data_IF_134814622376
#
_entry.id   IF_134814622376
#
_cell.length_a   1.000
_cell.length_b   1.000
_cell.length_c   1.000
_cell.angle_alpha   90.00
_cell.angle_beta   90.00
_cell.angle_gamma   90.00
#
_symmetry.space_group_name_H-M   'P 1'
#
loop_
_entity.id
_entity.type
_entity.pdbx_description
1 polymer ?
#
# COMPACT_ATOMS: atom_id res chain seq x y z
N UNK A 1 27.79 0.13 -46.27
CA UNK A 1 27.84 1.19 -45.90
C UNK A 1 27.37 0.81 -43.95
N UNK A 2 28.66 0.90 -43.42
CA UNK A 2 28.19 0.54 -41.93
C UNK A 2 27.96 1.54 -41.10
N UNK A 3 26.20 1.64 -40.64
CA UNK A 3 26.06 2.55 -40.10
C UNK A 3 27.10 2.57 -38.50
N UNK A 4 27.41 3.51 -38.43
CA UNK A 4 27.96 3.37 -36.90
C UNK A 4 26.65 3.71 -35.89
N UNK A 5 26.40 2.78 -35.50
CA UNK A 5 25.30 2.41 -34.01
C UNK A 5 26.48 3.36 -32.91
N UNK A 6 26.74 4.38 -32.78
CA UNK A 6 27.08 4.98 -31.73
C UNK A 6 26.01 4.73 -30.41
N UNK A 7 26.68 3.48 -29.77
CA UNK A 7 26.00 2.86 -28.49
C UNK A 7 25.99 4.11 -27.52
N UNK A 8 24.58 4.59 -27.11
CA UNK A 8 24.94 5.88 -26.24
C UNK A 8 25.28 5.46 -24.88
N UNK A 9 25.58 4.25 -23.88
CA UNK A 9 25.66 3.54 -22.79
C UNK A 9 27.24 3.31 -22.58
N UNK A 10 28.34 3.78 -21.38
CA UNK A 10 29.22 3.04 -21.39
C UNK A 10 29.08 1.67 -20.93
N UNK A 11 30.02 0.67 -20.96
CA UNK A 11 30.32 -0.78 -20.32
C UNK A 11 30.20 -0.66 -18.87
N UNK A 12 29.63 -1.65 -18.27
CA UNK A 12 28.92 -1.61 -16.88
C UNK A 12 29.19 -2.77 -15.95
N UNK A 13 30.09 -3.32 -15.35
CA UNK A 13 30.16 -4.53 -14.65
C UNK A 13 29.35 -5.04 -13.70
N UNK A 14 29.18 -6.45 -13.95
CA UNK A 14 28.20 -7.09 -13.22
C UNK A 14 27.55 -6.77 -11.89
N UNK A 15 28.89 -5.87 -11.40
CA UNK A 15 28.93 -5.61 -9.82
C UNK A 15 28.43 -4.52 -9.70
N UNK A 16 27.71 -3.43 -10.70
CA UNK A 16 27.01 -2.07 -10.39
C UNK A 16 25.92 -2.15 -10.44
N UNK A 17 24.95 -3.11 -10.50
CA UNK A 17 23.58 -2.67 -10.25
C UNK A 17 23.31 -3.35 -8.79
N UNK A 18 23.65 -2.69 -8.07
CA UNK A 18 23.81 -2.78 -6.58
C UNK A 18 23.31 -1.17 -6.01
N UNK A 19 22.18 -1.11 -5.03
CA UNK A 19 22.12 0.45 -4.70
C UNK A 19 22.13 0.30 -3.12
N UNK A 20 22.36 0.89 -2.29
CA UNK A 20 22.01 1.43 -0.86
C UNK A 20 20.81 1.79 -0.65
N UNK A 21 20.05 1.67 0.13
CA UNK A 21 18.90 2.22 0.99
C UNK A 21 18.83 2.97 1.45
N UNK A 22 19.03 4.09 1.84
CA UNK A 22 18.96 5.30 2.98
C UNK A 22 17.51 5.12 4.01
N UNK A 23 18.31 5.27 5.16
CA UNK A 23 17.13 5.76 6.21
C UNK A 23 15.49 6.54 5.79
N UNK A 24 16.31 7.56 5.05
CA UNK A 24 15.29 8.43 4.83
C UNK A 24 14.75 8.15 3.60
N UNK A 25 14.72 7.55 2.51
CA UNK A 25 14.47 7.04 1.29
C UNK A 25 13.48 5.66 1.87
N UNK A 26 13.38 4.71 3.07
CA UNK A 26 12.78 3.76 3.79
C UNK A 26 11.81 4.61 4.17
N UNK A 27 12.18 5.88 4.77
CA UNK A 27 11.21 6.30 5.49
C UNK A 27 9.88 7.31 4.71
N UNK A 28 10.57 7.62 3.88
CA UNK A 28 9.88 8.09 2.72
C UNK A 28 8.80 7.03 2.11
N UNK A 29 9.43 6.11 1.48
CA UNK A 29 9.00 5.20 0.57
C UNK A 29 7.54 4.39 1.67
N UNK A 30 8.06 4.19 2.96
CA UNK A 30 7.17 3.86 3.71
C UNK A 30 5.79 4.29 4.30
N UNK A 31 5.90 5.96 4.20
CA UNK A 31 4.92 7.02 4.67
C UNK A 31 3.67 6.90 3.23
N UNK A 32 4.54 6.93 2.00
CA UNK A 32 3.37 6.82 0.68
C UNK A 32 2.83 5.85 0.86
N UNK A 33 3.46 4.36 0.98
CA UNK A 33 2.70 3.06 1.42
C UNK A 33 1.40 3.37 1.83
N UNK A 34 1.17 3.58 2.51
CA UNK A 34 0.35 3.91 3.97
C UNK A 34 -0.96 4.06 3.65
N UNK A 35 -1.63 4.61 2.87
CA UNK A 35 -2.39 4.81 2.16
C UNK A 35 -3.01 4.00 1.70
N UNK A 36 -2.65 2.41 1.32
CA UNK A 36 -3.19 1.47 0.74
C UNK A 36 -4.21 0.83 1.00
N UNK A 37 -5.20 0.24 0.65
CA UNK A 37 -6.59 -0.26 1.14
C UNK A 37 -6.25 -2.17 2.91
N UNK A 38 -4.95 -2.21 2.29
CA UNK A 38 -4.70 -3.62 3.02
C UNK A 38 -2.95 -4.19 3.29
N UNK A 39 -2.78 -4.89 4.08
CA UNK A 39 -0.78 -4.83 3.93
C UNK A 39 -0.15 -5.76 3.01
N UNK A 40 -0.88 -6.08 2.11
CA UNK A 40 -0.23 -6.95 0.77
C UNK A 40 -0.34 -5.35 -0.13
N UNK A 41 -0.97 -4.83 -0.40
CA UNK A 41 -0.82 -3.82 -1.44
C UNK A 41 0.14 -2.61 -0.48
N UNK A 42 -0.15 -2.13 0.51
CA UNK A 42 0.76 -1.56 1.42
C UNK A 42 2.62 -1.64 1.30
N UNK A 43 2.55 -3.19 1.46
CA UNK A 43 3.96 -3.92 1.25
C UNK A 43 4.23 -3.90 0.04
N UNK A 44 3.52 -3.97 -1.02
CA UNK A 44 3.83 -3.57 -2.36
C UNK A 44 4.21 -2.66 -2.82
N UNK A 45 3.03 -1.61 -2.67
CA UNK A 45 3.74 0.16 -2.50
C UNK A 45 5.32 0.31 -2.45
N UNK A 46 4.91 0.27 -1.14
CA UNK A 46 6.55 0.05 -0.32
C UNK A 46 8.15 -0.18 -1.13
N UNK A 47 7.67 -1.57 -1.20
CA UNK A 47 8.62 -1.92 -2.33
C UNK A 47 9.00 -1.81 -4.15
N UNK A 48 7.98 -0.89 -4.32
CA UNK A 48 7.80 -0.18 -5.51
C UNK A 48 8.29 0.86 -5.15
N UNK A 49 8.20 1.71 -4.81
CA UNK A 49 8.94 3.12 -4.02
C UNK A 49 10.00 2.72 -4.03
N UNK A 50 10.57 1.81 -3.25
CA UNK A 50 12.44 1.65 -3.06
C UNK A 50 12.85 1.18 -4.01
N UNK A 51 11.93 0.43 -5.23
CA UNK A 51 12.79 -0.20 -6.54
C UNK A 51 12.94 1.28 -7.19
N UNK A 52 11.89 1.65 -7.25
CA UNK A 52 11.55 3.15 -8.36
C UNK A 52 12.44 4.25 -7.73
N UNK A 53 12.86 4.60 -7.00
CA UNK A 53 13.81 5.76 -6.08
C UNK A 53 15.15 4.99 -6.35
N UNK A 54 15.37 3.77 -6.11
CA UNK A 54 16.72 3.44 -5.98
C UNK A 54 17.15 3.29 -7.19
N UNK A 55 16.64 2.85 -8.53
CA UNK A 55 16.90 2.51 -9.99
C UNK A 55 17.00 3.80 -10.25
N UNK A 56 15.96 4.81 -10.11
CA UNK A 56 15.72 6.42 -10.54
C UNK A 56 17.20 7.35 -10.03
N UNK A 57 17.32 6.90 -9.03
CA UNK A 57 18.61 7.62 -8.56
C UNK A 57 19.90 6.87 -9.06
N UNK A 58 20.25 5.64 -9.39
CA UNK A 58 21.23 4.84 -9.92
C UNK A 58 21.59 5.78 -11.32
N UNK A 59 20.36 5.39 -11.86
CA UNK A 59 20.64 5.95 -13.64
C UNK A 59 20.78 7.01 -13.67
N UNK A 60 20.46 8.04 -12.74
CA UNK A 60 20.76 9.54 -13.04
C UNK A 60 21.82 10.17 -12.29
N UNK A 61 22.47 8.97 -11.78
CA UNK A 61 24.08 9.18 -11.29
C UNK A 61 24.91 8.82 -12.31
N UNK A 62 24.75 7.81 -12.94
CA UNK A 62 25.55 7.31 -14.15
C UNK A 62 25.36 8.11 -15.14
N UNK A 63 24.15 8.53 -15.52
CA UNK A 63 24.13 9.24 -16.81
C UNK A 63 24.54 10.86 -16.93
N UNK A 64 24.82 11.51 -15.69
CA UNK A 64 25.30 13.11 -15.65
C UNK A 64 24.02 13.37 -15.40
N UNK A 65 23.09 12.66 -14.74
CA UNK A 65 21.73 13.49 -14.43
C UNK A 65 20.61 14.30 -15.66
N UNK A 66 20.96 13.19 -16.46
CA UNK A 66 20.08 13.27 -17.60
C UNK A 66 18.40 12.93 -17.29
N UNK A 67 17.39 13.29 -17.01
CA UNK A 67 16.40 12.86 -16.58
C UNK A 67 15.47 12.65 -17.79
N UNK A 68 16.12 12.98 -18.87
CA UNK A 68 15.01 12.72 -20.12
C UNK A 68 15.29 11.65 -20.30
N UNK A 69 16.53 10.28 -19.89
CA UNK A 69 16.62 8.76 -20.40
C UNK A 69 15.28 8.21 -19.28
N UNK A 70 14.78 8.12 -18.32
CA UNK A 70 13.69 7.53 -17.26
C UNK A 70 13.24 8.46 -16.91
N UNK A 71 12.07 7.78 -16.65
CA UNK A 71 10.74 8.20 -16.29
C UNK A 71 9.97 7.29 -16.05
N UNK A 72 8.52 7.26 -14.89
CA UNK A 72 8.04 6.60 -14.77
C UNK A 72 7.04 6.30 -15.78
N UNK A 73 6.61 4.75 -16.12
CA UNK A 73 5.40 4.51 -17.25
C UNK A 73 4.21 5.61 -16.61
N UNK A 74 3.70 5.33 -15.95
CA UNK A 74 2.35 6.22 -15.67
C UNK A 74 2.30 7.26 -14.33
N UNK A 75 1.73 8.17 -14.64
CA UNK A 75 1.85 9.34 -13.48
C UNK A 75 1.02 8.70 -12.09
N UNK A 76 0.56 7.47 -12.14
CA UNK A 76 -0.48 7.12 -11.09
C UNK A 76 -0.13 5.88 -10.20
N UNK A 77 1.36 5.62 -10.12
CA UNK A 77 1.41 4.45 -9.89
C UNK A 77 1.00 3.42 -8.58
N UNK A 78 0.38 4.25 -7.72
CA UNK A 78 -0.34 3.96 -6.29
C UNK A 78 -1.71 3.20 -7.38
N UNK A 79 -2.50 3.60 -8.34
CA UNK A 79 -3.85 2.39 -8.47
C UNK A 79 -3.22 1.54 -9.32
N UNK A 80 -1.98 1.43 -9.32
CA UNK A 80 -1.24 0.19 -10.34
C UNK A 80 -1.24 -0.66 -8.55
N UNK A 81 -0.04 -0.81 -8.18
CA UNK A 81 0.49 -1.01 -6.76
C UNK A 81 -0.74 -1.46 -5.70
N UNK A 82 -1.85 -1.10 -5.83
CA UNK A 82 -3.01 -1.63 -5.22
C UNK A 82 -3.45 -3.37 -5.56
N UNK A 83 -3.15 -3.14 -6.68
CA UNK A 83 -3.72 -4.56 -7.22
C UNK A 83 -2.23 -5.94 -7.72
N UNK A 84 -1.29 -5.08 -8.47
CA UNK A 84 -0.38 -5.71 -9.60
C UNK A 84 1.36 -5.38 -9.01
N UNK A 85 1.80 -6.32 -8.50
CA UNK A 85 3.20 -6.10 -8.25
C UNK A 85 3.97 -5.71 -9.37
N UNK A 86 5.09 -5.31 -9.26
CA UNK A 86 5.94 -4.46 -10.54
C UNK A 86 6.34 -2.97 -10.53
N UNK A 87 6.76 -2.51 -11.17
CA UNK A 87 7.44 -1.33 -11.24
C UNK A 87 7.40 -0.65 -12.90
N UNK A 88 6.49 -0.55 -13.83
CA UNK A 88 7.16 0.32 -15.30
C UNK A 88 7.72 1.57 -15.15
N UNK A 89 8.58 1.67 -15.76
CA UNK A 89 9.28 2.69 -16.47
C UNK A 89 9.62 2.92 -17.16
N UNK A 90 10.03 3.79 -17.91
CA UNK A 90 10.27 4.63 -19.56
C UNK A 90 11.66 4.27 -19.28
N UNK A 91 12.80 3.80 -20.53
CA UNK A 91 13.77 4.42 -20.66
C UNK A 91 14.30 4.43 -21.81
N UNK A 92 14.75 5.56 -22.26
CA UNK A 92 13.86 6.24 -23.45
C UNK A 92 13.19 6.33 -24.20
N UNK A 93 12.78 5.25 -25.04
CA UNK A 93 11.86 4.39 -26.01
C UNK A 93 11.50 3.25 -25.84
N UNK A 94 12.56 2.57 -24.94
CA UNK A 94 11.50 1.12 -24.15
C UNK A 94 11.05 1.16 -22.90
N UNK A 95 9.99 0.27 -22.70
CA UNK A 95 9.25 -0.42 -21.30
C UNK A 95 9.82 -0.92 -20.64
N UNK A 96 10.48 -0.66 -19.70
CA UNK A 96 11.12 -1.43 -18.57
C UNK A 96 10.07 -1.98 -17.60
N UNK A 97 10.14 -3.25 -16.77
CA UNK A 97 9.31 -3.74 -16.20
C UNK A 97 10.20 -3.91 -14.74
N UNK A 98 10.60 -3.42 -13.72
CA UNK A 98 11.63 -4.31 -12.87
C UNK A 98 10.17 -4.75 -11.55
N UNK A 99 10.61 -6.06 -11.05
CA UNK A 99 9.93 -6.25 -10.62
C UNK A 99 10.73 -7.45 -8.94
N UNK A 100 10.21 -6.55 -8.11
CA UNK A 100 10.40 -6.75 -6.43
C UNK A 100 10.62 -7.79 -6.02
N UNK A 101 11.43 -8.49 -5.30
CA UNK A 101 11.66 -9.65 -4.57
C UNK A 101 12.39 -9.32 -3.43
N UNK A 102 11.94 -9.87 -2.02
CA UNK A 102 12.11 -9.94 -0.73
C UNK A 102 13.08 -11.29 -0.59
N UNK A 103 13.37 -12.32 -1.42
CA UNK A 103 13.56 -13.58 -1.31
C UNK A 103 15.11 -13.50 -1.62
N UNK A 104 15.78 -13.73 -0.75
CA UNK A 104 17.10 -13.89 -0.42
C UNK A 104 17.88 -14.60 -1.70
N UNK A 105 17.35 -15.85 -2.23
CA UNK A 105 17.70 -15.92 -3.54
C UNK A 105 16.30 -16.47 -4.07
N UNK A 106 15.81 -15.30 -5.26
CA UNK A 106 14.45 -15.89 -6.43
C UNK A 106 14.93 -16.63 -6.75
N UNK A 107 14.36 -18.15 -6.52
CA UNK A 107 14.30 -19.05 -7.45
C UNK A 107 13.68 -19.05 -8.80
N UNK A 108 12.97 -17.96 -9.29
CA UNK A 108 12.28 -17.73 -10.79
C UNK A 108 12.02 -16.06 -10.54
N UNK A 109 11.76 -15.80 -11.85
CA UNK A 109 11.31 -14.54 -12.08
C UNK A 109 9.76 -14.73 -11.71
N UNK A 110 8.94 -14.37 -11.37
CA UNK A 110 7.60 -14.14 -11.25
C UNK A 110 6.89 -12.78 -11.69
N UNK A 111 6.06 -12.95 -12.40
CA UNK A 111 5.49 -11.69 -13.23
C UNK A 111 4.19 -11.79 -13.32
N UNK A 112 3.27 -11.27 -12.56
CA UNK A 112 2.07 -11.33 -12.86
C UNK A 112 1.25 -11.06 -13.71
N UNK A 113 0.48 -12.09 -14.37
CA UNK A 113 0.00 -12.26 -15.82
C UNK A 113 -0.80 -10.83 -16.58
N UNK A 114 -0.46 -9.79 -15.73
CA UNK A 114 -1.36 -8.32 -16.05
C UNK A 114 -0.29 -7.86 -17.19
N UNK A 115 1.35 -7.97 -15.92
CA UNK A 115 2.33 -7.31 -17.32
C UNK A 115 2.53 -8.28 -18.30
N UNK A 116 2.07 -9.20 -18.39
CA UNK A 116 2.71 -10.19 -20.15
C UNK A 116 1.27 -9.29 -20.74
N UNK A 117 0.12 -10.24 -20.17
CA UNK A 117 -1.28 -10.59 -21.46
C UNK A 117 -2.09 -9.18 -21.41
N UNK A 118 -1.75 -7.95 -21.26
CA UNK A 118 -2.84 -6.67 -20.66
C UNK A 118 -1.70 -5.78 -22.17
N UNK A 119 -1.96 -5.80 -23.00
CA UNK A 119 -1.49 -4.61 -24.39
C UNK A 119 -1.04 -3.12 -24.26
N UNK A 120 -1.46 -2.62 -23.17
CA UNK A 120 -1.21 -1.61 -22.45
C UNK A 120 -0.11 -1.32 -21.48
N UNK A 121 -0.35 -2.45 -20.48
CA UNK A 121 0.75 -2.29 -19.74
C UNK A 121 2.05 -3.45 -19.95
N UNK A 122 1.86 -3.86 -21.03
CA UNK A 122 3.20 -4.93 -21.15
C UNK A 122 4.47 -3.88 -21.86
N UNK A 123 5.54 -4.57 -21.15
CA UNK A 123 6.99 -4.11 -21.37
C UNK A 123 7.77 -4.96 -22.31
N UNK A 124 8.93 -4.23 -22.40
CA UNK A 124 9.39 -4.95 -23.78
C UNK A 124 10.92 -5.59 -22.99
N UNK A 125 10.67 -5.70 -21.35
CA UNK A 125 12.18 -6.19 -20.69
C UNK A 125 11.60 -5.97 -19.25
N UNK A 126 11.51 -7.19 -18.78
CA UNK A 126 11.64 -7.74 -17.07
C UNK A 126 12.53 -8.18 -16.78
N UNK A 127 12.73 -7.29 -15.66
CA UNK A 127 14.06 -7.31 -14.70
C UNK A 127 13.75 -7.55 -13.31
N UNK A 128 14.66 -8.68 -12.70
CA UNK A 128 14.34 -9.29 -11.34
C UNK A 128 15.19 -7.80 -10.26
N UNK A 129 14.55 -7.59 -9.56
CA UNK A 129 15.32 -6.85 -8.75
C UNK A 129 14.70 -7.90 -7.17
N UNK A 130 16.42 -8.02 -6.35
CA UNK A 130 16.58 -8.48 -5.13
C UNK A 130 15.95 -7.37 -4.59
N UNK A 131 15.59 -7.30 -3.04
CA UNK A 131 14.97 -6.19 -2.20
C UNK A 131 15.79 -7.31 -0.88
N UNK A 132 16.87 -6.18 -0.35
CA UNK A 132 16.92 -6.94 1.15
C UNK A 132 17.03 -5.65 2.30
N UNK A 133 15.91 -5.89 3.09
CA UNK A 133 15.46 -5.17 4.63
C UNK A 133 15.63 -5.46 5.49
N UNK A 134 16.48 -6.47 5.65
CA UNK A 134 17.29 -7.33 7.11
C UNK A 134 18.00 -6.58 7.95
N UNK A 135 17.03 -5.99 9.28
CA UNK A 135 17.48 -5.09 9.68
C UNK A 135 19.20 -5.33 10.77
N UNK A 136 19.17 -6.84 10.79
CA UNK A 136 20.31 -7.20 11.52
C UNK A 136 21.48 -7.30 10.58
N UNK A 137 21.61 -6.74 9.00
CA UNK A 137 22.37 -6.18 8.09
C UNK A 137 23.01 -5.30 8.24
N UNK A 138 24.13 -4.50 7.95
CA UNK A 138 24.80 -3.42 8.11
C UNK A 138 23.94 -1.99 7.21
N UNK A 139 23.39 -2.96 6.44
CA UNK A 139 22.81 -1.65 5.18
C UNK A 139 21.41 -2.93 4.52
N UNK A 140 20.41 -1.95 4.08
CA UNK A 140 19.32 -2.27 3.58
C UNK A 140 19.54 -2.37 2.15
N UNK A 141 19.25 -3.03 0.90
CA UNK A 141 19.36 -3.17 -0.45
C UNK A 141 19.45 -3.21 -1.63
N UNK A 142 19.17 -3.02 -2.76
CA UNK A 142 18.58 -3.64 -4.15
C UNK A 142 19.47 -3.65 -4.69
N UNK A 143 18.81 -5.25 -5.48
CA UNK A 143 20.41 -5.41 -6.57
C UNK A 143 19.79 -5.95 -7.41
N UNK A 144 19.89 -5.61 -9.08
CA UNK A 144 19.09 -6.56 -10.08
C UNK A 144 20.23 -7.64 -10.28
N UNK A 145 19.23 -8.55 -10.46
CA UNK A 145 19.95 -10.02 -10.62
C UNK A 145 19.98 -10.50 -12.04
N UNK A 146 19.49 -9.45 -12.66
CA UNK A 146 19.50 -10.10 -14.14
C UNK A 146 18.05 -9.42 -14.93
N UNK A 147 17.86 -9.70 -16.47
CA UNK A 147 16.56 -9.68 -16.97
C UNK A 147 16.43 -10.34 -18.29
N UNK A 148 15.31 -9.76 -18.76
CA UNK A 148 15.31 -11.04 -20.28
C UNK A 148 13.95 -9.98 -21.17
N UNK A 149 14.17 -10.60 -22.39
CA UNK A 149 13.33 -9.90 -23.10
C UNK A 149 11.45 -10.12 -23.24
N UNK A 150 10.51 -9.31 -23.98
CA UNK A 150 9.60 -9.77 -23.74
C UNK A 150 9.43 -11.04 -24.77
N UNK A 151 9.95 -11.03 -25.40
CA UNK A 151 9.99 -12.64 -26.31
C UNK A 151 10.46 -13.86 -26.13
N UNK A 152 11.78 -13.54 -25.38
CA UNK A 152 12.36 -14.77 -24.58
C UNK A 152 11.38 -15.09 -23.60
N UNK A 153 10.80 -14.28 -22.96
CA UNK A 153 9.94 -14.32 -21.69
C UNK A 153 8.64 -15.00 -22.06
N UNK A 154 7.84 -15.18 -23.12
CA UNK A 154 6.68 -15.28 -23.63
C UNK A 154 7.09 -16.99 -23.94
N UNK A 155 8.67 -16.89 -24.24
CA UNK A 155 8.60 -18.47 -25.11
C UNK A 155 9.23 -19.20 -23.80
N UNK A 156 9.91 -18.79 -22.57
CA UNK A 156 10.20 -19.67 -21.61
C UNK A 156 9.46 -20.00 -20.36
N UNK A 157 8.73 -18.68 -20.12
CA UNK A 157 7.98 -19.05 -19.02
C UNK A 157 6.94 -19.91 -18.74
N UNK A 158 6.63 -20.19 -17.26
CA UNK A 158 5.59 -21.50 -17.46
C UNK A 158 4.51 -20.80 -16.62
N UNK A 159 3.19 -20.42 -17.55
CA UNK A 159 2.05 -19.71 -16.39
C UNK A 159 1.27 -20.79 -15.12
N UNK A 160 1.23 -20.42 -14.03
CA UNK A 160 0.32 -20.73 -13.32
C UNK A 160 -1.12 -20.31 -12.87
N UNK A 161 -2.30 -20.94 -13.47
CA UNK A 161 -3.51 -20.56 -13.47
C UNK A 161 -4.35 -19.97 -12.61
N UNK A 162 -3.92 -21.09 -11.19
CA UNK A 162 -4.62 -20.53 -9.80
C UNK A 162 -4.05 -19.17 -9.38
N UNK A 163 -2.60 -18.74 -9.60
CA UNK A 163 -1.57 -17.68 -9.09
C UNK A 163 -2.16 -16.42 -10.20
N UNK A 164 -2.49 -16.88 -11.25
CA UNK A 164 -2.30 -16.12 -12.58
C UNK A 164 -0.64 -15.01 -12.50
N UNK A 165 0.12 -16.12 -12.40
CA UNK A 165 1.74 -15.53 -12.54
C UNK A 165 2.17 -16.71 -13.31
N UNK A 166 3.35 -15.95 -14.20
CA UNK A 166 4.27 -16.46 -14.83
C UNK A 166 5.52 -16.53 -14.21
N UNK A 167 6.24 -17.69 -14.70
CA UNK A 167 6.95 -17.97 -13.84
C UNK A 167 8.52 -18.33 -14.58
N UNK A 168 9.58 -17.81 -14.43
CA UNK A 168 10.96 -18.24 -15.54
C UNK A 168 12.64 -18.33 -14.28
N UNK A 169 13.01 -19.87 -14.69
CA UNK A 169 14.29 -19.78 -13.59
C UNK A 169 14.82 -19.04 -14.25
N UNK A 170 15.97 -19.10 -13.17
CA UNK A 170 17.26 -18.51 -13.29
C UNK A 170 18.64 -18.77 -14.46
N UNK A 171 18.38 -19.66 -14.75
CA UNK A 171 19.01 -20.34 -16.23
C UNK A 171 18.39 -19.47 -17.09
N UNK A 172 17.30 -19.30 -17.36
CA UNK A 172 16.86 -18.55 -18.48
C UNK A 172 16.52 -17.13 -19.05
N UNK A 173 17.32 -16.29 -17.99
CA UNK A 173 17.20 -15.16 -17.82
C UNK A 173 19.05 -14.65 -18.17
N UNK A 174 19.33 -13.56 -18.34
CA UNK A 174 20.71 -13.22 -18.81
C UNK A 174 20.61 -12.04 -17.79
N UNK A 175 21.68 -12.82 -17.16
CA UNK A 175 22.58 -12.30 -15.56
C UNK A 175 24.15 -11.07 -16.05
N UNK A 176 24.35 -10.65 -17.56
CA UNK A 176 25.09 -9.82 -17.73
C UNK A 176 24.52 -8.81 -18.09
N UNK A 177 23.89 -7.82 -17.19
CA UNK A 177 23.67 -6.42 -17.37
C UNK A 177 24.15 -5.22 -18.74
N UNK A 178 25.33 -5.37 -19.13
CA UNK A 178 25.68 -4.58 -20.36
C UNK A 178 24.90 -5.05 -21.28
N UNK A 179 24.39 -6.45 -21.46
CA UNK A 179 23.57 -6.46 -22.81
C UNK A 179 22.48 -5.71 -22.74
N UNK A 180 22.05 -5.53 -21.67
CA UNK A 180 19.95 -4.78 -21.57
C UNK A 180 20.77 -3.54 -21.97
N UNK A 181 21.67 -2.88 -21.88
CA UNK A 181 21.80 -1.50 -22.45
C UNK A 181 22.22 -1.65 -23.82
N UNK A 182 23.11 -2.32 -24.26
CA UNK A 182 23.72 -2.72 -25.85
C UNK A 182 21.84 -3.30 -26.60
N UNK A 183 21.20 -3.63 -25.68
CA UNK A 183 19.78 -4.34 -26.91
C UNK A 183 18.72 -3.32 -26.67
N UNK A 184 18.84 -2.43 -25.59
CA UNK A 184 17.92 -0.81 -25.37
C UNK A 184 17.38 -0.36 -27.26
N UNK A 185 16.21 -0.21 -27.37
CA UNK A 185 15.84 0.05 -28.35
C UNK A 185 15.75 -0.58 -29.61
N UNK A 186 16.44 -2.35 -29.56
CA UNK A 186 16.38 -3.05 -30.65
C UNK A 186 15.51 -3.78 -30.34
N UNK A 187 15.18 -3.87 -28.99
CA UNK A 187 13.90 -5.23 -28.68
C UNK A 187 12.35 -4.34 -28.53
N UNK A 188 11.50 -4.97 -29.36
CA UNK A 188 10.16 -4.04 -28.81
C UNK A 188 9.62 -5.71 -28.58
N UNK A 189 8.22 -5.04 -27.76
CA UNK A 189 7.15 -5.92 -26.84
C UNK A 189 6.44 -6.53 -28.36
N UNK A 190 6.34 -8.02 -28.27
CA UNK A 190 5.31 -8.69 -29.69
C UNK A 190 4.09 -8.29 -29.09
N UNK A 191 3.22 -7.98 -30.49
CA UNK A 191 1.98 -7.25 -30.42
C UNK A 191 1.09 -8.73 -29.84
N UNK A 192 0.41 -8.19 -28.63
CA UNK A 192 -0.60 -9.36 -27.92
C UNK A 192 -2.29 -8.79 -28.53
N UNK A 193 -2.80 -9.70 -28.79
CA UNK A 193 -4.31 -9.31 -28.99
C UNK A 193 -5.16 -8.56 -28.17
N UNK A 194 -5.61 -7.42 -28.49
CA UNK A 194 -6.08 -6.40 -27.64
C UNK A 194 -7.45 -7.23 -27.14
N UNK A 195 -7.76 -6.99 -25.89
CA UNK A 195 -8.42 -7.26 -24.70
C UNK A 195 -10.19 -6.59 -24.94
N UNK A 196 -11.00 -7.79 -25.13
CA UNK A 196 -12.47 -7.50 -25.37
C UNK A 196 -13.00 -6.29 -24.97
N UNK A 197 -13.64 -5.53 -25.36
CA UNK A 197 -14.17 -4.17 -24.66
C UNK A 197 -15.17 -4.26 -23.81
N UNK A 198 -14.83 -3.93 -22.25
CA UNK A 198 -16.22 -4.19 -21.33
C UNK A 198 -16.56 -2.73 -20.85
N UNK A 199 -18.33 -3.42 -20.91
CA UNK A 199 -19.54 -2.52 -20.78
C UNK A 199 -19.03 -1.73 -19.60
N UNK A 200 -19.56 -0.29 -19.67
CA UNK A 200 -20.01 0.57 -18.36
C UNK A 200 -20.33 -0.58 -17.48
N UNK A 201 -21.58 -0.79 -17.38
CA UNK A 201 -22.52 -1.60 -16.87
C UNK A 201 -21.52 -2.59 -15.82
N UNK A 202 -20.63 -3.39 -16.59
CA UNK A 202 -19.41 -4.29 -15.93
C UNK A 202 -18.90 -4.06 -15.55
N UNK A 203 -17.51 -2.54 -15.95
CA UNK A 203 -17.34 -2.37 -15.01
C UNK A 203 -17.65 -1.88 -13.52
N UNK A 204 -18.90 -1.15 -14.04
CA UNK A 204 -19.40 -0.69 -12.34
C UNK A 204 -19.65 -1.96 -11.60
N UNK A 205 -20.25 -3.04 -11.67
CA UNK A 205 -20.76 -4.27 -10.71
C UNK A 205 -19.57 -4.97 -10.29
N UNK A 206 -18.08 -4.85 -11.13
CA UNK A 206 -17.04 -5.01 -10.78
C UNK A 206 -16.32 -4.30 -9.98
N UNK A 207 -16.31 -2.78 -10.37
CA UNK A 207 -15.76 -1.69 -9.24
C UNK A 207 -16.43 -2.04 -7.94
N UNK A 208 -17.77 -2.20 -7.52
CA UNK A 208 -18.89 -2.50 -6.41
C UNK A 208 -18.12 -3.87 -5.88
N UNK A 209 -18.19 -4.78 -6.70
CA UNK A 209 -17.67 -6.20 -5.92
C UNK A 209 -16.48 -6.26 -5.73
N UNK A 210 -15.06 -5.50 -5.98
CA UNK A 210 -13.79 -5.18 -5.40
C UNK A 210 -13.75 -4.00 -4.75
N UNK A 211 -14.17 -3.31 -4.19
CA UNK A 211 -14.26 -2.03 -3.60
C UNK A 211 -13.66 -2.39 -2.09
N UNK A 212 -14.34 -3.62 -1.41
CA UNK A 212 -14.03 -4.01 0.05
C UNK A 212 -12.56 -4.01 0.16
N UNK A 213 -12.14 -3.33 1.15
CA UNK A 213 -10.51 -3.25 1.55
C UNK A 213 -10.63 -4.70 1.74
N UNK A 214 -11.25 -5.80 2.66
CA UNK A 214 -10.97 -7.03 3.16
C UNK A 214 -10.49 -7.99 2.25
N UNK A 215 -10.77 -7.76 1.00
CA UNK A 215 -10.32 -8.53 -0.13
C UNK A 215 -9.13 -8.01 -0.48
N UNK A 216 -8.51 -8.96 -0.07
CA UNK A 216 -6.58 -8.90 -0.47
C UNK A 216 -6.32 -8.61 -1.45
N UNK A 217 -7.28 -9.59 -2.56
CA UNK A 217 -6.63 -10.42 -3.89
C UNK A 217 -7.76 -10.05 -4.53
N UNK A 218 -7.97 -8.58 -5.27
CA UNK A 218 -8.78 -8.64 -5.87
C UNK A 218 -8.79 -9.09 -7.34
N UNK A 219 -7.59 -9.14 -7.48
CA UNK A 219 -7.05 -9.99 -9.15
C UNK A 219 -7.86 -11.64 -8.93
N UNK A 220 -7.82 -12.21 -7.88
CA UNK A 220 -8.07 -13.77 -8.19
C UNK A 220 -9.62 -13.73 -7.72
N UNK A 221 -10.15 -13.39 -7.96
CA UNK A 221 -11.66 -12.99 -7.79
C UNK A 221 -12.45 -14.01 -8.48
N UNK A 222 -12.70 -15.03 -8.15
CA UNK A 222 -13.21 -16.47 -8.79
C UNK A 222 -14.05 -15.90 -9.91
N UNK A 223 -15.16 -14.86 -9.63
CA UNK A 223 -16.20 -14.90 -10.49
C UNK A 223 -15.84 -13.85 -11.43
N UNK A 224 -14.44 -13.49 -11.90
CA UNK A 224 -14.09 -12.28 -12.33
C UNK A 224 -13.31 -12.83 -13.39
N UNK A 225 -13.85 -12.73 -14.57
CA UNK A 225 -13.00 -13.58 -15.80
C UNK A 225 -11.66 -12.39 -16.14
N UNK A 226 -10.46 -13.03 -16.41
CA UNK A 226 -9.16 -12.73 -16.81
C UNK A 226 -9.89 -11.10 -17.73
N UNK A 227 -10.29 -11.61 -18.82
CA UNK A 227 -10.80 -10.05 -19.75
C UNK A 227 -10.95 -9.29 -19.45
N UNK A 228 -12.62 -9.49 -18.20
CA UNK A 228 -12.71 -8.42 -17.39
C UNK A 228 -11.51 -7.65 -16.75
N UNK A 229 -10.93 -8.19 -15.72
CA UNK A 229 -10.21 -7.47 -14.80
C UNK A 229 -8.99 -6.91 -15.63
N UNK A 230 -8.58 -7.41 -17.04
CA UNK A 230 -7.62 -7.05 -17.68
C UNK A 230 -7.79 -5.39 -18.05
N UNK A 231 -9.51 -5.27 -19.14
CA UNK A 231 -9.86 -4.14 -19.22
C UNK A 231 -9.73 -3.28 -18.58
N UNK A 232 -10.10 -3.77 -17.14
CA UNK A 232 -10.34 -2.64 -15.82
C UNK A 232 -8.73 -2.29 -15.54
N UNK A 233 -8.11 -3.28 -15.41
CA UNK A 233 -6.53 -2.62 -15.68
C UNK A 233 -5.61 -2.32 -16.66
N UNK A 234 -6.51 -2.06 -17.63
CA UNK A 234 -5.48 -1.10 -18.81
C UNK A 234 -6.55 0.04 -18.82
N UNK A 235 -7.27 0.15 -18.32
CA UNK A 235 -8.20 1.55 -18.51
C UNK A 235 -7.69 2.39 -17.19
N UNK A 236 -6.84 3.52 -17.41
CA UNK A 236 -6.56 4.17 -16.07
C UNK A 236 -7.58 5.03 -15.56
N UNK A 237 -8.90 5.74 -16.05
CA UNK A 237 -9.97 5.95 -15.46
C UNK A 237 -10.27 5.14 -14.46
N UNK A 238 -10.47 4.17 -15.09
CA UNK A 238 -11.77 3.08 -13.99
C UNK A 238 -10.41 2.51 -13.04
N UNK A 239 -9.24 2.15 -13.31
CA UNK A 239 -8.93 1.88 -11.83
C UNK A 239 -8.69 2.26 -11.08
N UNK A 240 -8.55 4.24 -11.48
CA UNK A 240 -8.39 4.90 -10.47
C UNK A 240 -9.57 4.99 -9.47
N UNK A 241 -10.72 5.18 -10.30
CA UNK A 241 -11.94 4.98 -9.48
C UNK A 241 -12.03 3.24 -8.45
N UNK A 242 -11.88 2.62 -8.84
CA UNK A 242 -11.59 1.31 -8.18
C UNK A 242 -10.86 1.48 -7.16
N UNK A 243 -8.98 2.03 -7.09
CA UNK A 243 -8.10 2.47 -6.11
C UNK A 243 -8.92 3.12 -5.47
N UNK A 244 -9.66 4.45 -5.79
CA UNK A 244 -10.38 5.63 -4.76
C UNK A 244 -11.12 5.17 -3.81
N UNK A 245 -12.15 3.97 -4.18
CA UNK A 245 -13.10 3.27 -3.16
C UNK A 245 -12.69 2.15 -2.13
N UNK A 246 -11.55 1.77 -2.58
CA UNK A 246 -10.64 0.90 -2.01
C UNK A 246 -9.98 1.64 -0.59
N UNK A 247 -9.30 2.99 -1.20
CA UNK A 247 -8.31 3.62 -0.26
C UNK A 247 -9.05 4.51 0.12
N UNK A 248 -10.19 4.60 0.34
CA UNK A 248 -11.41 5.76 0.69
C UNK A 248 -11.39 5.31 2.60
N UNK A 249 -10.93 6.06 3.41
CA UNK A 249 -11.18 5.88 4.83
C UNK A 249 -12.76 5.10 5.17
N UNK A 250 -12.48 4.51 5.80
CA UNK A 250 -14.06 3.87 6.59
C UNK A 250 -15.37 5.32 6.85
N UNK A 251 -15.93 5.56 6.38
CA UNK A 251 -17.01 6.31 6.85
C UNK A 251 -17.16 5.80 8.37
N UNK A 252 -16.93 6.47 9.10
CA UNK A 252 -17.59 6.50 10.63
C UNK A 252 -18.69 6.06 10.59
N UNK A 253 -19.93 7.06 10.24
CA UNK A 253 -21.31 6.55 10.49
C UNK A 253 -21.46 5.61 9.77
N UNK A 254 -21.18 4.76 8.41
CA UNK A 254 -21.70 3.66 7.79
C UNK A 254 -20.92 2.52 8.79
N UNK A 255 -19.26 2.39 9.44
CA UNK A 255 -18.95 1.93 10.50
C UNK A 255 -19.89 1.72 11.55
N UNK A 256 -20.63 2.19 11.95
CA UNK A 256 -20.99 2.95 13.38
C UNK A 256 -22.77 2.33 12.74
N UNK A 257 -23.30 2.80 11.92
CA UNK A 257 -24.52 2.30 11.48
C UNK A 257 -25.36 1.20 11.13
N UNK A 258 -23.96 -0.31 11.48
CA UNK A 258 -24.76 -1.35 11.69
C UNK A 258 -24.96 -1.45 13.10
N UNK A 259 -25.86 -0.97 13.03
CA UNK A 259 -27.39 -1.31 14.47
C UNK A 259 -27.40 -2.58 14.82
N UNK A 260 -26.23 -3.14 15.61
CA UNK A 260 -26.54 -4.44 16.46
C UNK A 260 -25.27 -4.49 17.61
N UNK A 261 -25.14 -5.79 17.57
CA UNK A 261 -24.41 -6.65 17.99
C UNK A 261 -23.21 -7.38 17.25
N UNK A 262 -23.56 -6.98 16.03
CA UNK A 262 -22.73 -7.08 14.86
C UNK A 262 -21.66 -6.45 13.93
N UNK A 263 -20.77 -7.14 13.95
CA UNK A 263 -19.19 -5.98 13.49
C UNK A 263 -19.63 -6.44 11.82
N UNK A 264 -19.94 -5.90 10.67
CA UNK A 264 -19.33 -6.20 9.75
C UNK A 264 -18.43 -7.05 9.19
N UNK A 265 -18.23 -8.05 8.38
CA UNK A 265 -16.91 -8.78 8.06
C UNK A 265 -15.86 -8.11 7.88
N UNK A 266 -16.47 -6.92 6.96
CA UNK A 266 -15.15 -5.58 6.35
C UNK A 266 -14.56 -5.67 7.26
N UNK A 267 -14.98 -4.98 8.61
CA UNK A 267 -14.36 -4.51 10.02
C UNK A 267 -13.52 -5.13 10.56
N UNK A 268 -14.39 -6.21 10.95
CA UNK A 268 -13.18 -7.21 11.40
C UNK A 268 -11.84 -7.91 10.71
N UNK A 269 -12.00 -7.63 9.64
CA UNK A 269 -11.14 -8.18 8.48
C UNK A 269 -9.66 -6.72 8.26
N UNK A 270 -9.98 -5.75 8.86
CA UNK A 270 -8.90 -4.45 8.99
C UNK A 270 -8.82 -4.34 10.45
N UNK A 271 -9.42 -5.54 11.37
CA UNK A 271 -8.75 -5.22 13.01
C UNK A 271 -9.53 -4.86 14.04
N UNK A 272 -10.94 -3.95 13.41
CA UNK A 272 -12.05 -3.56 14.46
C UNK A 272 -12.61 -4.66 14.94
N UNK A 273 -12.78 -4.53 16.10
CA UNK A 273 -13.45 -5.40 17.41
C UNK A 273 -14.73 -4.72 17.75
N UNK A 274 -16.23 -5.47 18.58
CA UNK A 274 -17.07 -4.58 19.62
C UNK A 274 -15.89 -4.54 20.70
N UNK A 275 -15.92 -3.65 21.58
CA UNK A 275 -15.77 -2.78 22.52
C UNK A 275 -15.98 -4.23 23.73
N UNK A 276 -17.46 -4.50 23.60
CA UNK A 276 -17.62 -5.38 24.35
C UNK A 276 -17.41 -6.68 24.34
N UNK A 277 -16.38 -7.49 23.49
CA UNK A 277 -16.09 -8.27 23.42
C UNK A 277 -14.75 -8.41 23.55
N UNK A 278 -14.34 -7.46 23.51
CA UNK A 278 -12.50 -7.45 23.66
C UNK A 278 -12.52 -6.90 25.27
N UNK A 279 -12.80 -6.05 25.63
CA UNK A 279 -12.79 -5.82 27.73
C UNK A 279 -14.24 -5.93 28.10
N UNK A 280 -15.15 -6.87 27.98
CA UNK A 280 -16.13 -7.22 28.89
C UNK A 280 -17.43 -6.16 29.48
N UNK A 281 -18.44 -5.87 29.17
CA UNK A 281 -19.18 -5.21 29.70
C UNK A 281 -19.62 -3.79 28.47
N UNK A 282 -20.67 -3.07 28.69
CA UNK A 282 -20.95 -2.09 28.21
C UNK A 282 -19.72 -0.32 28.17
N UNK A 283 -19.17 -0.18 27.40
CA UNK A 283 -18.84 1.05 27.66
C UNK A 283 -19.58 2.20 27.07
N UNK A 284 -20.36 3.24 28.01
CA UNK A 284 -21.43 3.80 27.26
C UNK A 284 -21.57 5.08 28.26
N UNK A 285 -20.64 5.97 28.75
CA UNK A 285 -20.40 6.73 29.50
C UNK A 285 -18.20 6.92 30.22
N UNK A 286 -18.25 7.39 29.44
CA UNK A 286 -17.02 8.62 30.44
C UNK A 286 -17.81 9.61 30.63
N UNK A 287 -18.56 10.16 32.13
CA UNK A 287 -18.59 11.56 32.54
C UNK A 287 -17.75 12.38 32.20
N UNK A 288 -17.98 13.17 31.04
CA UNK A 288 -17.77 14.56 30.52
C UNK A 288 -18.36 15.37 31.06
N UNK A 289 -17.74 15.80 32.75
CA UNK A 289 -18.18 16.95 33.38
C UNK A 289 -17.94 17.86 32.56
N UNK A 290 -18.29 18.88 31.77
CA UNK A 290 -18.87 19.89 31.59
C UNK A 290 -19.19 20.48 29.63
N UNK A 291 -20.41 19.82 29.24
CA UNK A 291 -20.91 19.74 28.12
C UNK A 291 -22.12 20.55 28.33
N UNK A 292 -22.51 21.87 27.83
CA UNK A 292 -24.44 22.04 28.08
C UNK A 292 -25.55 20.86 27.71
N UNK A 293 -24.76 20.27 26.87
CA UNK A 293 -25.77 19.01 25.86
C UNK A 293 -24.68 17.95 26.21
N UNK A 294 -24.95 17.17 26.79
CA UNK A 294 -24.39 15.73 27.22
C UNK A 294 -24.68 14.61 25.62
N UNK A 295 -23.46 15.09 24.56
CA UNK A 295 -23.71 13.98 23.48
C UNK A 295 -24.20 12.57 23.94
N UNK A 296 -25.00 11.82 23.48
CA UNK A 296 -25.16 10.42 24.04
C UNK A 296 -24.45 9.59 22.77
N UNK A 297 -23.73 8.39 23.88
CA UNK A 297 -22.52 7.44 23.22
C UNK A 297 -24.07 6.17 22.14
N UNK A 298 -23.45 6.24 20.73
CA UNK A 298 -24.60 5.46 19.97
C UNK A 298 -23.40 4.21 19.67
N UNK A 299 -22.13 4.54 19.51
CA UNK A 299 -21.49 3.07 19.35
C UNK A 299 -19.88 3.05 19.94
N UNK A 300 -19.36 2.33 20.43
CA UNK A 300 -17.98 2.27 20.84
C UNK A 300 -17.15 1.16 19.72
N UNK A 301 -15.96 1.06 19.32
CA UNK A 301 -15.53 0.33 18.77
C UNK A 301 -13.87 0.29 19.22
N UNK A 302 -13.26 -1.01 18.87
CA UNK A 302 -12.05 -0.76 19.54
C UNK A 302 -10.94 -1.82 17.95
N UNK A 303 -9.88 -1.07 18.02
CA UNK A 303 -8.80 -1.60 17.35
C UNK A 303 -7.59 -2.28 17.74
N UNK A 304 -7.15 -2.98 17.75
CA UNK A 304 -5.07 -3.74 18.59
C UNK A 304 -4.61 -2.82 17.40
N UNK A 305 -3.75 -1.84 18.33
CA UNK A 305 -2.74 -1.78 17.17
C UNK A 305 -0.93 -1.94 17.90
N UNK A 306 -0.38 -2.66 17.16
CA UNK A 306 1.37 -2.97 18.03
C UNK A 306 2.19 -1.55 17.25
N UNK A 307 2.53 -1.05 18.35
CA UNK A 307 3.64 -0.42 18.44
C UNK A 307 4.59 -0.02 19.55
N UNK A 308 5.49 -1.31 18.32
CA UNK A 308 6.94 -1.69 18.83
C UNK A 308 6.74 -2.93 19.46
N UNK A 309 7.08 -2.94 20.78
CA UNK A 309 6.65 -4.62 21.71
C UNK A 309 5.12 -4.48 22.37
N UNK A 310 4.53 -2.97 22.21
CA UNK A 310 3.71 -2.46 23.17
C UNK A 310 2.29 -2.98 22.37
N UNK A 311 1.36 -3.58 22.74
CA UNK A 311 -0.42 -3.86 22.35
C UNK A 311 -1.08 -2.69 22.46
N UNK A 312 -1.54 -1.98 22.03
CA UNK A 312 -2.44 -1.06 22.64
C UNK A 312 -3.81 -1.13 21.79
N UNK A 313 -4.82 -0.60 22.76
CA UNK A 313 -6.06 -0.51 22.26
C UNK A 313 -6.47 1.33 21.52
N UNK A 314 -7.36 1.24 20.34
CA UNK A 314 -7.05 2.35 20.13
C UNK A 314 -9.16 2.26 20.34
N UNK A 315 -9.73 2.95 20.85
CA UNK A 315 -11.11 2.81 20.84
C UNK A 315 -11.71 4.02 20.72
N UNK A 316 -12.16 4.24 19.85
CA UNK A 316 -13.33 4.84 19.03
C UNK A 316 -14.70 4.96 19.66
N UNK A 317 -15.06 6.10 20.51
CA UNK A 317 -16.63 6.22 20.76
C UNK A 317 -17.43 7.20 19.87
N UNK A 318 -18.53 6.61 18.99
CA UNK A 318 -19.43 7.77 18.18
C UNK A 318 -20.63 8.25 19.21
N UNK A 319 -20.63 9.41 19.31
CA UNK A 319 -21.79 9.86 20.11
C UNK A 319 -22.80 10.87 19.15
N UNK A 320 -24.00 11.41 19.67
CA UNK A 320 -25.16 11.68 19.13
C UNK A 320 -25.50 12.99 19.82
N UNK A 321 -25.79 14.06 20.10
CA UNK A 321 -26.86 15.15 20.90
C UNK A 321 -27.97 15.20 19.95
N UNK A 322 -28.65 16.07 20.77
CA UNK A 322 -29.86 16.22 20.57
C UNK A 322 -30.52 17.03 19.20
N UNK A 323 -29.54 17.60 18.51
CA UNK A 323 -29.69 18.15 17.51
C UNK A 323 -29.48 16.69 15.90
N UNK A 324 -28.69 15.98 16.49
CA UNK A 324 -28.43 15.35 15.11
C UNK A 324 -26.84 15.36 15.00
N UNK A 325 -26.32 16.22 15.50
CA UNK A 325 -24.72 16.20 15.29
C UNK A 325 -23.77 15.16 15.69
N UNK A 326 -23.11 14.77 15.45
CA UNK A 326 -22.06 13.38 15.58
C UNK A 326 -20.65 13.96 16.10
N UNK A 327 -20.51 13.38 17.59
CA UNK A 327 -19.10 13.64 17.96
C UNK A 327 -18.32 12.65 18.27
N UNK A 328 -16.95 12.42 18.14
CA UNK A 328 -16.52 11.59 18.35
C UNK A 328 -15.03 11.77 20.00
N UNK A 329 -14.70 10.70 20.05
CA UNK A 329 -14.00 10.31 21.30
C UNK A 329 -13.07 9.26 20.93
N UNK A 330 -11.51 9.27 20.92
CA UNK A 330 -10.84 8.51 20.50
C UNK A 330 -10.06 7.97 22.13
N UNK A 331 -9.72 7.14 22.37
CA UNK A 331 -9.24 6.82 23.59
C UNK A 331 -8.14 5.82 23.11
N UNK A 332 -6.71 5.87 24.09
CA UNK A 332 -6.29 4.76 23.91
C UNK A 332 -6.22 3.90 25.36
N UNK A 333 -5.68 2.76 25.13
CA UNK A 333 -6.35 1.67 26.42
C UNK A 333 -4.97 0.55 26.32
N UNK A 334 -4.82 -0.02 27.54
CA UNK A 334 -3.42 -1.46 26.96
C UNK A 334 -4.48 -2.30 26.40
N UNK A 335 -4.06 -3.10 25.60
CA UNK A 335 -4.74 -4.14 24.91
C UNK A 335 -4.55 -5.16 25.66
N UNK A 336 -4.71 -5.45 26.84
CA UNK A 336 -4.92 -7.07 27.82
C UNK A 336 -6.25 -7.34 28.01
N UNK A 337 -6.91 -7.98 27.83
CA UNK A 337 -8.17 -8.51 27.85
C UNK A 337 -8.40 -9.26 29.02
N UNK A 338 -8.39 -9.00 30.06
CA UNK A 338 -7.91 -9.80 31.42
C UNK A 338 -7.40 -9.06 32.63
N UNK A 339 -6.82 -8.06 32.35
CA UNK A 339 -6.07 -7.39 33.52
C UNK A 339 -6.03 -5.97 33.62
N UNK A 340 -7.06 -5.08 34.26
CA UNK A 340 -7.48 -3.64 35.36
C UNK A 340 -6.19 -3.20 35.75
N UNK A 341 -4.91 -3.76 35.93
CA UNK A 341 -3.84 -2.77 36.70
C UNK A 341 -3.01 -2.31 35.80
N UNK A 342 -2.92 -2.77 34.52
CA UNK A 342 -1.75 -2.65 33.71
C UNK A 342 -2.36 -0.75 32.86
N UNK A 343 -1.06 -0.26 32.43
CA UNK A 343 -1.06 0.83 32.18
C UNK A 343 -0.34 0.96 31.09
N UNK A 344 -0.58 2.05 30.63
CA UNK A 344 0.20 2.58 28.57
C UNK A 344 1.13 2.85 29.22
N UNK A 345 2.19 2.47 28.25
CA UNK A 345 3.39 3.06 28.12
C UNK A 345 3.71 4.47 28.22
N UNK A 346 4.43 4.75 29.04
CA UNK A 346 4.64 6.52 29.84
C UNK A 346 5.48 6.94 28.56
N UNK A 347 4.82 7.92 27.86
CA UNK A 347 4.94 9.54 26.97
C UNK A 347 4.37 8.87 25.60
N UNK A 348 3.42 7.55 25.88
CA UNK A 348 2.65 7.38 24.67
C UNK A 348 2.03 8.57 24.47
N UNK A 349 1.77 9.64 22.82
CA UNK A 349 1.08 10.32 22.75
C UNK A 349 0.03 10.02 21.67
N UNK A 350 -1.33 11.10 21.83
CA UNK A 350 -2.12 10.59 21.01
C UNK A 350 -2.64 12.09 20.60
N UNK A 351 -2.72 12.51 19.38
CA UNK A 351 -2.82 13.80 18.54
C UNK A 351 -3.74 13.43 17.21
N UNK A 352 -4.78 14.51 17.65
CA UNK A 352 -5.37 14.73 16.11
C UNK A 352 -5.03 15.73 15.52
N UNK A 353 -4.74 15.26 14.19
CA UNK A 353 -4.31 16.19 12.96
C UNK A 353 -5.35 16.53 11.93
N UNK A 354 -5.13 17.66 11.63
CA UNK A 354 -6.33 18.19 10.26
C UNK A 354 -5.57 17.42 9.34
N UNK A 355 -6.08 18.10 7.53
CA UNK A 355 -5.72 17.82 6.42
C UNK A 355 -4.75 17.69 5.77
N UNK A 356 -4.09 18.72 6.31
CA UNK A 356 -2.67 19.39 6.26
C UNK A 356 -1.61 18.70 7.05
N UNK A 357 -2.46 17.69 8.00
CA UNK A 357 -1.01 17.11 9.03
C UNK A 357 -0.59 18.10 10.20
N UNK A 358 -1.47 19.37 10.27
CA UNK A 358 -0.84 19.96 11.40
C UNK A 358 -1.60 19.10 12.80
N UNK A 359 -0.99 19.15 13.80
CA UNK A 359 -1.66 18.57 15.38
C UNK A 359 -2.36 20.35 15.47
N UNK A 360 -3.50 19.50 15.41
CA UNK A 360 -4.69 20.17 16.32
C UNK A 360 -4.56 19.85 18.03
N UNK A 361 -4.73 18.62 18.61
CA UNK A 361 -4.48 18.82 20.21
C UNK A 361 -3.99 17.22 19.93
N UNK A 362 -3.01 17.10 21.16
CA UNK A 362 -2.24 16.08 21.58
C UNK A 362 -2.11 16.38 23.37
N UNK A 363 -2.48 14.40 23.18
CA UNK A 363 -2.28 13.93 25.10
C UNK A 363 -1.39 13.36 24.96
N UNK A 364 -0.48 13.38 26.19
CA UNK A 364 0.50 11.81 26.34
C UNK A 364 0.48 11.40 27.68
N UNK A 365 0.91 9.70 28.04
CA UNK A 365 0.69 9.24 29.01
C UNK A 365 1.40 9.68 30.04
N UNK A 366 1.11 9.49 30.85
CA UNK A 366 2.28 9.55 32.25
C UNK A 366 2.62 7.71 32.84
N UNK A 367 3.11 8.09 33.96
CA UNK A 367 3.39 6.70 34.92
C UNK A 367 1.87 6.48 35.76
N UNK A 368 1.41 5.00 35.40
CA UNK A 368 0.07 4.68 36.09
C UNK A 368 -0.80 5.22 35.05
N UNK A 369 -0.53 6.06 33.82
CA UNK A 369 -1.99 6.41 32.81
C UNK A 369 -2.89 5.04 32.17
N UNK A 370 -3.90 4.43 32.80
CA UNK A 370 -4.27 3.43 32.36
C UNK A 370 -5.54 3.95 30.92
N UNK A 371 -5.98 5.30 30.77
CA UNK A 371 -6.88 5.47 29.63
C UNK A 371 -6.11 6.73 29.27
N UNK A 372 -5.91 6.95 27.97
CA UNK A 372 -5.55 8.29 27.58
C UNK A 372 -6.73 8.64 26.50
N UNK A 373 -7.48 9.56 26.45
CA UNK A 373 -7.86 10.68 25.84
C UNK A 373 -7.69 11.72 25.20
N UNK A 374 -8.40 12.19 24.66
CA UNK A 374 -8.67 13.29 24.09
C UNK A 374 -9.23 14.74 25.32
N UNK A 375 -9.23 15.88 25.38
CA UNK A 375 -9.48 16.75 26.27
C UNK A 375 -11.01 17.05 26.16
N UNK A 376 -10.92 17.14 25.21
CA UNK A 376 -12.99 17.06 25.06
C UNK A 376 -13.25 15.87 22.95
N UNK A 377 -14.03 15.31 23.47
CA UNK A 377 -14.39 14.99 22.12
C UNK A 377 -15.24 16.46 20.83
N UNK A 378 -14.70 15.61 19.64
CA UNK A 378 -14.94 16.81 18.93
C UNK A 378 -16.35 16.64 17.89
N UNK A 379 -16.45 17.54 17.72
CA UNK A 379 -18.13 17.87 16.68
C UNK A 379 -17.37 17.81 15.52
N UNK A 380 -17.96 17.04 14.25
CA UNK A 380 -17.58 17.37 12.69
C UNK A 380 -18.62 17.17 11.82
N UNK A 381 -18.71 17.16 10.86
CA UNK A 381 -19.53 17.12 9.40
C UNK A 381 -19.63 15.67 9.31
N UNK A 382 -20.57 15.10 8.45
CA UNK A 382 -20.22 14.29 7.25
C UNK A 382 -19.70 14.49 6.46
N UNK A 383 -18.80 13.74 6.11
CA UNK A 383 -17.81 13.22 5.04
C UNK A 383 -16.41 14.10 5.49
N UNK A 384 -16.29 14.87 6.23
CA UNK A 384 -15.09 15.41 6.76
C UNK A 384 -14.12 14.13 7.34
N UNK A 385 -12.94 14.51 6.76
CA UNK A 385 -11.47 13.79 6.50
C UNK A 385 -11.10 14.19 8.43
N UNK A 386 -10.44 13.22 9.29
CA UNK A 386 -9.24 13.55 10.49
C UNK A 386 -8.42 12.22 10.75
N UNK A 387 -7.09 12.68 11.05
CA UNK A 387 -5.97 11.73 11.21
C UNK A 387 -5.69 11.79 12.80
N UNK A 388 -5.61 10.79 13.37
CA UNK A 388 -5.11 10.42 14.53
C UNK A 388 -3.76 9.67 14.50
N UNK A 389 -3.23 10.44 15.40
CA UNK A 389 -1.13 10.11 15.36
C UNK A 389 -1.69 9.45 16.80
N UNK A 390 -0.78 8.21 16.81
CA UNK A 390 -0.32 7.79 17.82
C UNK A 390 1.15 7.32 17.72
N UNK A 391 1.96 7.82 18.57
CA UNK A 391 3.24 7.70 18.60
C UNK A 391 3.67 7.18 20.44
N UNK A 392 4.96 6.84 19.98
CA UNK A 392 5.87 6.05 21.02
C UNK A 392 7.23 6.31 20.56
N UNK A 393 8.51 6.90 21.25
CA UNK A 393 9.32 7.01 21.04
C UNK A 393 9.65 7.78 19.63
N UNK A 394 10.37 6.70 18.79
CA UNK A 394 10.66 7.30 17.04
C UNK A 394 9.46 6.43 16.64
N UNK A 395 8.55 5.77 17.60
CA UNK A 395 7.31 5.31 16.27
C UNK A 395 6.01 5.80 16.68
N UNK A 396 5.57 5.78 15.03
CA UNK A 396 4.19 6.37 14.71
C UNK A 396 3.34 5.57 14.05
N UNK A 397 2.30 5.54 14.33
CA UNK A 397 0.78 5.08 13.76
C UNK A 397 -0.11 6.22 13.42
N UNK A 398 -0.35 6.19 12.13
CA UNK A 398 -1.71 6.95 11.92
C UNK A 398 -2.71 6.13 11.56
N UNK A 399 -3.68 6.55 11.83
CA UNK A 399 -4.85 5.92 11.66
C UNK A 399 -5.84 7.54 11.18
N UNK A 400 -6.75 6.88 9.74
CA UNK A 400 -7.53 8.13 8.54
C UNK A 400 -8.59 7.51 8.83
N UNK A 401 -9.51 8.39 9.13
CA UNK A 401 -10.88 8.44 9.26
C UNK A 401 -11.74 9.80 8.57
N UNK A 402 -12.94 8.90 8.49
CA UNK A 402 -14.07 10.18 7.05
C UNK A 402 -15.15 9.66 8.27
N UNK A 403 -16.12 11.29 8.67
CA UNK A 403 -17.33 11.16 9.50
C UNK A 403 -18.29 10.74 8.37
#
# INVERSE_FOLDING_TARGET
MNANVTHPFPPIAPDELYFNLSFEMQAQAWQKSRCHSNPIARNQAYLGHLCLQGFMSWVLERFEGNSQFVEPYVNHLESLWEFIEGVPIIVGKNRLMLIPSQTLNPDDLIVPREWIDIPELRADYYLSMQVNLDEEEENCWICVRGFVTDVEFENRATYTRSSRLYALSPENWHQDLTLLWETLGIHQAKSVSPLPSISYTTVKDAVRGLSPAALRSPRLRLQLPFAQWGGLMANETWRKELYQQRVKPPALTQWFQTQGSEISTELIAIGWQLYQEVFGGSQLAGTFRRAPVEPKAIASRVKQLELGEEAIALVIDLMEDTEGNLWISPQLRPFNPGDRTQCLPPNLNLALLDDEGTTQVEVRSETATNILQLPQPFCSSPGTEFVLSISLGNQTILEYFTI
#
